data_IF_227232172650
#
_entry.id   IF_227232172650
#
_cell.length_a   1.000
_cell.length_b   1.000
_cell.length_c   1.000
_cell.angle_alpha   90.00
_cell.angle_beta   90.00
_cell.angle_gamma   90.00
#
_symmetry.space_group_name_H-M   'P 1'
#
loop_
_entity.id
_entity.type
_entity.pdbx_description
1 polymer ?
#
# COMPACT_ATOMS: atom_id res chain seq x y z
N UNK A 1 17.69 3.66 6.98
CA UNK A 1 16.53 3.36 7.24
C UNK A 1 16.05 2.58 6.16
N UNK A 2 15.10 2.10 6.31
CA UNK A 2 13.94 1.09 5.11
C UNK A 2 13.49 2.85 4.46
N UNK A 3 13.83 2.78 2.68
CA UNK A 3 12.91 3.06 1.55
C UNK A 3 11.22 3.17 2.23
N UNK A 4 10.31 4.40 1.86
CA UNK A 4 8.96 4.53 2.23
C UNK A 4 8.46 4.36 1.06
N UNK A 5 7.73 3.04 0.70
CA UNK A 5 6.88 2.62 -0.18
C UNK A 5 5.63 3.19 -0.11
N UNK A 6 4.97 3.71 -1.34
CA UNK A 6 3.80 3.45 -1.46
C UNK A 6 3.39 2.42 -2.39
N UNK A 7 2.18 1.31 -2.37
CA UNK A 7 1.70 0.54 -2.74
C UNK A 7 0.53 0.60 -3.12
N UNK A 8 0.04 1.12 -4.64
CA UNK A 8 -1.34 1.19 -5.11
C UNK A 8 -1.85 0.39 -6.45
N UNK A 9 -3.08 0.27 -6.63
CA UNK A 9 -3.02 -0.87 -7.29
C UNK A 9 -4.97 -0.96 -7.66
N UNK A 10 -5.84 -1.42 -8.06
CA UNK A 10 -7.09 -1.66 -8.06
C UNK A 10 -7.47 -2.63 -6.79
N UNK A 11 -8.77 -2.78 -6.67
CA UNK A 11 -9.47 -3.02 -5.76
C UNK A 11 -9.41 -4.53 -5.99
N UNK A 12 -9.04 -5.47 -4.81
CA UNK A 12 -8.92 -6.81 -4.86
C UNK A 12 -7.10 -7.28 -5.59
N UNK A 13 -6.58 -6.46 -6.19
CA UNK A 13 -5.61 -6.57 -6.85
C UNK A 13 -4.26 -7.19 -6.34
N UNK A 14 -4.42 -7.13 -4.81
CA UNK A 14 -3.51 -7.92 -3.70
C UNK A 14 -2.49 -6.99 -3.58
N UNK A 15 -2.34 -5.91 -3.06
CA UNK A 15 -2.27 -4.91 -2.41
C UNK A 15 -1.37 -5.25 -1.02
N UNK A 16 -2.52 -5.41 -0.10
CA UNK A 16 -2.41 -5.99 1.06
C UNK A 16 -1.34 -7.17 1.54
N UNK A 17 -1.59 -7.93 0.45
CA UNK A 17 -0.60 -9.46 0.30
C UNK A 17 0.62 -9.03 -0.13
N UNK A 18 0.87 -8.47 -0.91
CA UNK A 18 2.56 -7.40 -1.55
C UNK A 18 3.15 -7.44 -0.15
N UNK A 19 2.35 -5.82 0.46
CA UNK A 19 2.33 -5.30 1.72
C UNK A 19 2.75 -6.15 3.10
N UNK A 20 2.04 -7.41 3.19
CA UNK A 20 2.58 -8.75 4.18
C UNK A 20 3.72 -9.63 3.82
N UNK A 21 3.72 -9.73 2.53
CA UNK A 21 5.07 -10.29 2.12
C UNK A 21 6.63 -9.62 2.32
N UNK A 22 6.24 -8.26 2.61
CA UNK A 22 7.11 -7.39 2.61
C UNK A 22 7.62 -7.05 4.25
N UNK A 23 6.39 -7.55 5.19
CA UNK A 23 7.03 -7.31 6.50
C UNK A 23 8.47 -8.41 7.06
N UNK A 24 8.63 -9.76 6.17
CA UNK A 24 9.99 -10.31 6.01
C UNK A 24 11.13 -9.42 6.47
N UNK A 25 10.99 -8.22 5.24
CA UNK A 25 11.99 -7.15 4.99
C UNK A 25 12.14 -6.01 6.11
N UNK A 26 11.28 -6.26 7.50
CA UNK A 26 11.82 -4.91 8.39
C UNK A 26 10.38 -4.41 8.09
N UNK A 27 9.41 -4.04 7.29
CA UNK A 27 8.75 -3.34 6.44
C UNK A 27 7.23 -4.06 7.65
N UNK A 28 6.66 -2.22 7.83
CA UNK A 28 5.68 -2.14 8.73
C UNK A 28 4.57 -1.40 7.61
N UNK A 29 3.55 -2.01 7.48
CA UNK A 29 2.29 -1.36 6.78
C UNK A 29 0.63 -0.96 7.51
N UNK A 30 0.31 -0.12 7.20
CA UNK A 30 -1.28 0.00 7.40
C UNK A 30 -2.15 0.38 6.18
N UNK A 31 -3.40 0.07 6.48
CA UNK A 31 -3.90 0.48 4.82
C UNK A 31 -4.37 1.66 4.92
N UNK A 32 -4.81 2.77 4.26
CA UNK A 32 -5.32 3.53 4.93
C UNK A 32 -6.34 4.13 5.18
N UNK A 33 -7.53 2.82 5.48
CA UNK A 33 -8.73 3.11 5.61
C UNK A 33 -8.66 2.46 7.08
N UNK A 34 -7.66 1.76 7.83
CA UNK A 34 -7.73 1.28 9.18
C UNK A 34 -7.07 2.48 9.77
N UNK A 35 -6.09 3.05 9.01
CA UNK A 35 -5.52 4.27 9.74
C UNK A 35 -6.31 5.26 9.69
N UNK A 36 -7.17 5.59 9.01
CA UNK A 36 -7.81 6.86 9.24
C UNK A 36 -9.55 6.48 10.22
N UNK A 37 -9.38 5.00 10.32
CA UNK A 37 -10.84 4.51 11.19
C UNK A 37 -9.91 5.14 12.66
N UNK A 38 -9.01 4.49 12.87
CA UNK A 38 -7.72 4.65 14.42
C UNK A 38 -7.81 6.54 14.31
N UNK A 39 -7.11 7.35 13.33
CA UNK A 39 -7.11 8.42 13.51
C UNK A 39 -8.51 9.38 14.11
N UNK A 40 -9.10 9.38 13.54
CA UNK A 40 -10.30 10.30 13.35
C UNK A 40 -12.02 9.30 12.82
N UNK A 41 -12.14 8.57 11.74
CA UNK A 41 -13.46 8.25 11.45
C UNK A 41 -14.34 7.66 12.83
N UNK A 42 -13.23 7.06 14.00
CA UNK A 42 -14.35 6.02 14.68
C UNK A 42 -14.94 6.91 16.00
N UNK A 43 -14.51 7.91 15.84
CA UNK A 43 -14.28 9.10 16.85
C UNK A 43 -15.48 10.00 16.32
N UNK A 44 -15.81 10.36 15.34
CA UNK A 44 -16.93 11.06 14.50
C UNK A 44 -18.18 10.17 15.02
N UNK A 45 -18.11 8.60 14.03
CA UNK A 45 -18.91 8.15 14.30
C UNK A 45 -19.44 6.54 15.19
N UNK A 46 -18.97 6.64 15.94
CA UNK A 46 -19.40 5.87 17.65
C UNK A 46 -20.52 5.82 17.78
N UNK A 47 -20.90 7.35 18.18
CA UNK A 47 -22.29 7.44 19.28
C UNK A 47 -23.04 7.45 17.79
N UNK A 48 -22.74 7.85 16.40
CA UNK A 48 -24.08 7.69 15.76
C UNK A 48 -24.37 6.50 15.28
N UNK A 49 -23.46 5.42 15.38
CA UNK A 49 -23.59 4.04 14.73
C UNK A 49 -23.91 3.26 15.92
N UNK A 50 -23.33 3.35 17.22
CA UNK A 50 -23.21 2.94 18.68
C UNK A 50 -21.85 1.70 18.22
N UNK A 51 -20.79 2.35 17.71
CA UNK A 51 -19.84 1.50 18.11
C UNK A 51 -18.69 1.56 18.94
N UNK A 52 -18.74 0.75 19.90
CA UNK A 52 -18.13 0.13 21.32
C UNK A 52 -16.65 -0.15 20.96
N UNK A 53 -15.87 -0.28 20.01
CA UNK A 53 -14.67 0.08 19.82
C UNK A 53 -14.11 -0.35 17.86
N UNK A 54 -13.22 0.56 17.82
CA UNK A 54 -12.48 1.05 16.66
C UNK A 54 -12.82 -0.76 15.25
N UNK A 55 -12.76 -1.35 15.55
CA UNK A 55 -12.60 -2.73 14.80
C UNK A 55 -14.21 -2.58 14.27
N UNK A 56 -15.18 -2.82 15.13
CA UNK A 56 -16.74 -2.41 14.92
C UNK A 56 -16.98 -1.80 13.83
N UNK A 57 -16.31 -0.18 13.87
CA UNK A 57 -16.47 0.30 12.97
C UNK A 57 -15.67 0.49 11.55
N UNK A 58 -14.34 -0.28 11.48
CA UNK A 58 -13.62 -0.78 10.70
C UNK A 58 -14.23 -1.64 10.09
N UNK A 59 -14.92 -2.56 10.21
CA UNK A 59 -15.84 -3.71 9.53
C UNK A 59 -16.69 -3.31 8.91
N UNK A 60 -17.94 -2.67 9.46
CA UNK A 60 -18.59 -2.09 9.51
C UNK A 60 -18.70 -0.61 8.05
N UNK A 61 -17.57 -0.65 7.80
CA UNK A 61 -16.80 0.37 6.69
C UNK A 61 -17.81 0.07 5.39
N UNK A 62 -18.06 -0.57 5.02
CA UNK A 62 -18.58 -1.47 3.69
C UNK A 62 -20.49 -0.65 3.91
N UNK A 63 -20.93 -0.79 4.78
CA UNK A 63 -22.08 -0.28 4.51
C UNK A 63 -22.35 1.18 4.41
N UNK A 64 -21.36 2.40 4.88
CA UNK A 64 -20.83 3.54 5.18
C UNK A 64 -19.97 4.15 3.97
N UNK A 65 -19.67 3.30 2.73
CA UNK A 65 -18.55 4.13 2.11
C UNK A 65 -18.95 5.10 1.47
N UNK A 66 -19.80 5.91 1.16
CA UNK A 66 -20.25 7.33 0.93
C UNK A 66 -19.51 7.92 2.02
N UNK A 67 -19.72 8.11 3.09
CA UNK A 67 -19.66 8.86 4.53
C UNK A 67 -17.96 8.69 4.65
N UNK A 68 -17.64 7.73 4.87
CA UNK A 68 -15.87 7.44 4.84
C UNK A 68 -14.94 8.14 4.07
N UNK A 69 -15.98 8.09 2.77
CA UNK A 69 -15.23 8.55 1.58
C UNK A 69 -14.94 10.20 1.43
N UNK A 70 -16.24 10.93 2.19
CA UNK A 70 -16.30 12.42 2.32
C UNK A 70 -15.41 12.64 3.21
N UNK A 71 -16.01 12.24 4.64
CA UNK A 71 -14.41 12.14 5.56
C UNK A 71 -13.55 11.86 5.52
N UNK A 72 -12.92 11.41 4.52
CA UNK A 72 -11.44 11.61 4.30
C UNK A 72 -11.14 12.58 3.48
N UNK A 73 -11.55 12.71 2.79
CA UNK A 73 -11.74 13.70 1.48
C UNK A 73 -11.72 14.73 1.99
N UNK A 74 -12.76 15.42 3.06
CA UNK A 74 -12.82 16.46 4.01
C UNK A 74 -11.69 16.48 4.96
N UNK A 75 -10.46 15.63 5.41
CA UNK A 75 -9.95 15.75 6.17
C UNK A 75 -8.32 16.11 5.50
N UNK A 76 -8.40 16.01 4.08
CA UNK A 76 -7.21 15.90 3.10
C UNK A 76 -7.36 17.37 2.17
N UNK A 77 -8.59 17.55 2.31
CA UNK A 77 -9.00 19.07 1.23
C UNK A 77 -7.90 20.23 1.59
N UNK A 78 -7.93 20.49 2.97
CA UNK A 78 -7.26 22.36 2.93
C UNK A 78 -5.80 21.51 2.79
N UNK A 79 -4.65 20.26 2.91
CA UNK A 79 -3.71 19.89 2.71
C UNK A 79 -3.97 18.58 2.58
N UNK A 80 -3.27 17.96 0.67
CA UNK A 80 -3.34 16.90 0.00
C UNK A 80 -2.30 15.64 0.58
N UNK A 81 -1.22 16.28 1.14
CA UNK A 81 -0.22 15.11 1.75
C UNK A 81 -0.50 15.07 2.94
N UNK A 82 -1.29 15.49 3.61
CA UNK A 82 -1.58 15.13 5.41
C UNK A 82 -1.74 13.77 5.50
N UNK A 83 -2.88 13.03 4.83
CA UNK A 83 -2.63 11.47 5.22
C UNK A 83 -1.41 10.71 5.14
N UNK A 84 -0.78 10.77 4.28
CA UNK A 84 0.76 10.75 3.61
C UNK A 84 1.67 10.41 4.74
N UNK A 85 1.73 12.25 5.17
CA UNK A 85 2.88 12.47 6.12
C UNK A 85 2.56 11.71 7.59
N UNK A 86 0.89 11.72 7.96
CA UNK A 86 0.81 10.88 9.15
C UNK A 86 0.61 9.29 9.06
N UNK A 87 0.43 8.47 8.07
CA UNK A 87 0.81 6.81 7.87
C UNK A 87 1.69 7.07 7.90
N UNK A 88 2.87 7.75 6.95
CA UNK A 88 4.96 7.22 7.16
C UNK A 88 5.33 7.66 8.23
N UNK A 89 4.15 8.68 9.15
CA UNK A 89 5.29 8.97 10.34
C UNK A 89 5.34 7.39 11.69
N UNK A 90 4.36 6.86 11.01
CA UNK A 90 4.06 5.20 11.93
C UNK A 90 5.15 3.93 11.30
N UNK A 91 4.34 4.06 10.09
CA UNK A 91 4.70 2.79 8.80
C UNK A 91 5.54 3.33 7.57
N UNK A 92 6.40 2.34 7.17
CA UNK A 92 7.04 2.45 6.12
C UNK A 92 6.72 1.97 4.63
N UNK A 93 5.18 1.41 4.71
CA UNK A 93 4.32 1.82 3.63
C UNK A 93 2.95 2.04 3.78
N UNK A 94 2.58 3.12 2.50
CA UNK A 94 1.42 3.38 2.69
C UNK A 94 0.59 2.04 1.36
N UNK A 95 -0.53 1.80 2.01
CA UNK A 95 -1.26 1.13 0.99
C UNK A 95 -2.84 1.24 0.98
N UNK A 96 -2.93 1.47 -0.56
CA UNK A 96 -4.08 1.88 -0.95
C UNK A 96 -4.30 3.04 -1.24
N UNK A 97 -3.52 4.22 -1.96
CA UNK A 97 -3.73 5.47 -1.93
C UNK A 97 -4.64 5.27 -3.27
N UNK A 98 -5.63 6.38 -3.51
CA UNK A 98 -6.28 6.17 -4.86
C UNK A 98 -6.63 7.67 -5.69
N UNK A 99 -6.01 8.37 -5.16
CA UNK A 99 -6.17 10.00 -5.51
C UNK A 99 -5.10 10.61 -5.96
N UNK A 100 -4.90 10.64 -7.19
CA UNK A 100 -3.95 11.29 -7.89
C UNK A 100 -3.65 12.50 -7.63
N UNK A 101 -4.03 13.18 -7.13
CA UNK A 101 -3.85 14.46 -6.71
C UNK A 101 -2.94 14.73 -5.13
N UNK A 102 -3.62 13.88 -4.59
CA UNK A 102 -2.99 13.06 -3.09
C UNK A 102 -1.31 12.65 -3.37
N UNK A 103 -1.31 11.59 -4.38
CA UNK A 103 -0.68 11.52 -4.73
C UNK A 103 1.15 12.27 -5.23
N UNK A 104 0.36 13.16 -6.19
CA UNK A 104 1.66 13.99 -6.63
C UNK A 104 1.84 15.21 -5.50
N UNK A 105 0.89 15.23 -4.51
CA UNK A 105 1.34 16.40 -3.46
C UNK A 105 2.06 15.19 -2.67
N UNK A 106 2.07 14.24 -2.16
CA UNK A 106 2.89 13.43 -1.38
C UNK A 106 4.42 13.48 -1.95
N UNK A 107 4.00 13.33 -3.48
CA UNK A 107 5.58 13.57 -4.60
C UNK A 107 6.42 14.37 -4.62
N UNK A 108 5.69 15.43 -4.89
CA UNK A 108 6.35 16.94 -4.54
C UNK A 108 7.30 17.38 -3.33
N UNK A 109 6.14 16.68 -2.28
CA UNK A 109 7.20 16.75 -0.65
C UNK A 109 7.90 15.59 -0.07
N UNK A 110 8.55 14.93 -1.30
CA UNK A 110 9.03 13.71 -1.47
C UNK A 110 8.97 13.17 0.24
N UNK A 111 7.61 12.34 -0.03
CA UNK A 111 7.09 11.72 1.53
C UNK A 111 7.75 10.35 1.24
N UNK A 112 7.73 10.12 0.13
CA UNK A 112 7.70 8.50 -0.55
C UNK A 112 8.98 8.33 -1.30
N UNK A 113 9.52 7.38 -1.03
CA UNK A 113 10.97 6.89 -1.98
C UNK A 113 10.06 6.29 -3.41
N UNK A 114 9.22 5.02 -3.07
CA UNK A 114 9.01 4.66 -4.46
C UNK A 114 7.53 4.25 -4.47
N UNK A 115 7.05 3.93 -5.56
CA UNK A 115 5.75 3.76 -6.02
C UNK A 115 5.25 2.89 -6.51
N UNK A 116 4.82 1.73 -6.06
CA UNK A 116 4.22 0.55 -6.77
C UNK A 116 2.98 -0.27 -7.00
N UNK A 117 2.97 -0.24 -8.56
CA UNK A 117 1.93 -0.77 -8.93
C UNK A 117 1.58 -2.18 -8.67
N UNK A 118 0.56 -2.46 -8.28
CA UNK A 118 0.35 -4.18 -8.05
C UNK A 118 -0.91 -4.22 -9.35
N UNK A 119 -0.67 -5.47 -10.16
CA UNK A 119 -1.41 -5.54 -11.23
C UNK A 119 -2.29 -6.85 -11.11
N UNK A 120 -3.42 -7.06 -11.38
CA UNK A 120 -3.93 -8.51 -11.58
C UNK A 120 -4.59 -8.30 -12.79
N UNK A 121 -4.77 -7.48 -13.40
CA UNK A 121 -6.02 -7.18 -14.82
C UNK A 121 -6.09 -8.39 -15.24
N UNK A 122 -5.53 -9.36 -15.18
CA UNK A 122 -5.96 -10.84 -16.24
C UNK A 122 -6.98 -11.55 -15.56
N UNK A 123 -6.81 -10.95 -14.61
CA UNK A 123 -8.42 -12.29 -13.02
C UNK A 123 -8.90 -11.33 -12.97
N UNK A 124 -9.20 -9.86 -12.67
CA UNK A 124 -9.73 -9.04 -12.59
C UNK A 124 -9.93 -7.33 -13.20
N UNK A 125 -11.47 -7.17 -13.05
CA UNK A 125 -11.34 -5.99 -13.55
C UNK A 125 -10.45 -4.70 -12.90
N UNK A 126 -10.28 -3.61 -14.19
CA UNK A 126 -9.78 -2.28 -13.69
C UNK A 126 -11.28 -1.80 -12.81
N UNK A 127 -10.71 -0.77 -11.72
CA UNK A 127 -11.60 0.13 -11.36
C UNK A 127 -12.46 1.65 -11.81
N UNK A 128 -13.56 2.05 -11.88
CA UNK A 128 -13.82 3.20 -12.36
C UNK A 128 -12.93 4.09 -12.27
N UNK A 129 -12.20 5.02 -13.15
CA UNK A 129 -11.46 6.49 -12.87
C UNK A 129 -11.69 7.31 -11.81
N UNK A 130 -13.40 7.39 -11.42
CA UNK A 130 -14.11 8.04 -10.42
C UNK A 130 -13.12 7.74 -9.03
N UNK A 131 -12.96 6.22 -9.14
CA UNK A 131 -12.96 5.48 -7.76
C UNK A 131 -11.37 5.24 -7.74
N UNK A 132 -10.58 5.38 -8.67
CA UNK A 132 -9.30 5.12 -8.78
C UNK A 132 -8.42 6.08 -10.03
N UNK A 133 -8.03 7.14 -9.38
CA UNK A 133 -7.34 7.83 -10.24
C UNK A 133 -6.01 7.73 -10.87
N UNK A 134 -4.69 7.17 -9.95
CA UNK A 134 -4.01 6.65 -10.24
C UNK A 134 -3.69 6.09 -10.93
N UNK A 135 -2.96 5.49 -11.63
CA UNK A 135 -2.58 4.56 -13.23
C UNK A 135 -0.96 4.15 -13.04
N UNK A 136 -0.82 3.21 -13.30
CA UNK A 136 0.29 2.06 -13.61
C UNK A 136 1.52 2.85 -14.21
N UNK A 137 1.91 4.05 -14.95
CA UNK A 137 2.23 4.45 -15.72
C UNK A 137 2.84 5.75 -14.99
N UNK A 138 2.11 6.01 -13.43
CA UNK A 138 2.43 7.12 -12.46
C UNK A 138 3.48 6.43 -11.18
N UNK A 139 3.73 5.34 -11.36
CA UNK A 139 5.04 4.37 -10.65
C UNK A 139 5.66 4.29 -10.80
N UNK A 140 6.97 3.90 -9.94
CA UNK A 140 8.03 3.74 -10.50
C UNK A 140 8.73 1.83 -10.79
N UNK A 141 7.54 1.26 -10.17
CA UNK A 141 7.77 -0.40 -10.33
C UNK A 141 6.63 -1.00 -10.59
N UNK A 142 6.44 -2.08 -11.05
CA UNK A 142 4.77 -2.81 -11.12
C UNK A 142 5.28 -3.89 -11.04
N UNK A 143 4.30 -4.63 -9.69
CA UNK A 143 4.39 -6.14 -9.84
C UNK A 143 3.41 -6.85 -10.03
N UNK A 144 3.72 -8.14 -11.19
CA UNK A 144 2.43 -8.52 -11.46
C UNK A 144 2.12 -9.76 -10.20
N UNK A 145 0.91 -9.54 -10.46
CA UNK A 145 -0.11 -10.64 -9.40
C UNK A 145 -0.78 -11.33 -10.49
N UNK A 146 -0.87 -12.13 -11.76
CA UNK A 146 -1.24 -12.92 -12.51
C UNK A 146 -1.30 -13.89 -12.70
N UNK A 147 -0.08 -14.24 -11.66
CA UNK A 147 0.02 -15.76 -11.41
C UNK A 147 0.07 -16.30 -10.10
N UNK A 148 0.33 -17.32 -9.64
CA UNK A 148 0.14 -18.15 -8.27
C UNK A 148 1.00 -16.99 -6.91
N UNK A 149 0.56 -16.97 -5.88
CA UNK A 149 1.18 -17.47 -4.97
C UNK A 149 2.68 -17.07 -4.59
N UNK A 150 2.97 -18.23 -5.22
CA UNK A 150 4.59 -18.76 -5.03
C UNK A 150 5.55 -17.59 -5.78
N UNK A 151 4.82 -17.57 -7.38
CA UNK A 151 4.71 -16.45 -8.29
C UNK A 151 5.08 -15.12 -8.06
N UNK A 152 4.03 -14.98 -7.14
CA UNK A 152 3.85 -12.87 -6.02
C UNK A 152 4.84 -12.88 -5.71
N UNK A 153 5.10 -13.89 -4.73
CA UNK A 153 6.38 -13.91 -3.60
C UNK A 153 7.83 -13.52 -4.44
N UNK A 154 7.99 -14.25 -5.36
CA UNK A 154 9.38 -14.28 -6.08
C UNK A 154 9.64 -13.19 -6.96
N UNK A 155 8.18 -12.44 -7.33
CA UNK A 155 8.60 -10.67 -7.76
C UNK A 155 8.34 -10.05 -6.51
N UNK A 156 7.79 -10.12 -5.99
CA UNK A 156 8.27 -9.31 -4.60
C UNK A 156 9.43 -9.20 -4.15
N UNK A 157 10.14 -10.36 -3.91
CA UNK A 157 11.40 -10.49 -3.65
C UNK A 157 12.55 -10.00 -4.38
N UNK A 158 12.38 -10.38 -5.74
CA UNK A 158 13.17 -9.65 -7.09
C UNK A 158 13.14 -7.67 -6.95
N UNK A 159 12.01 -7.68 -6.52
CA UNK A 159 11.65 -5.72 -6.76
C UNK A 159 12.39 -5.48 -4.98
N UNK A 160 12.20 -6.01 -4.61
CA UNK A 160 12.68 -5.33 -2.88
C UNK A 160 14.52 -5.55 -2.90
N UNK A 161 14.69 -6.64 -3.52
CA UNK A 161 16.55 -6.88 -3.46
C UNK A 161 16.66 -5.61 -4.55
N UNK A 162 16.44 -5.35 -5.53
CA UNK A 162 16.81 -4.11 -6.33
C UNK A 162 16.34 -2.92 -5.85
N UNK A 163 15.38 -2.76 -5.22
CA UNK A 163 14.94 -1.44 -4.29
C UNK A 163 16.77 -1.47 -3.32
N UNK A 164 16.84 -2.36 -2.40
CA UNK A 164 18.02 -2.47 -1.27
C UNK A 164 19.06 -2.13 -2.82
N UNK A 165 19.38 -2.38 -3.41
CA UNK A 165 20.86 -2.59 -4.44
C UNK A 165 20.95 -1.15 -4.20
N UNK A 166 20.15 -0.53 -5.48
CA UNK A 166 19.86 1.20 -5.82
C UNK A 166 20.26 1.79 -4.29
N UNK A 167 20.04 1.75 -3.14
CA UNK A 167 19.93 2.06 -1.87
C UNK A 167 21.20 1.84 -0.76
N UNK A 168 21.94 0.83 -1.48
CA UNK A 168 22.85 0.60 -1.04
C UNK A 168 22.56 -0.49 0.30
N UNK A 169 21.58 -0.86 0.05
CA UNK A 169 20.53 -1.79 1.67
C UNK A 169 20.96 -3.50 1.30
N UNK A 170 21.67 -3.77 0.15
CA UNK A 170 22.02 -5.25 0.15
C UNK A 170 22.27 -5.47 1.34
N UNK A 171 22.88 -5.57 2.02
CA UNK A 171 23.27 -6.29 3.37
C UNK A 171 22.05 -7.05 4.11
N UNK A 172 20.99 -5.74 3.64
CA UNK A 172 19.61 -6.83 4.38
C UNK A 172 18.74 -7.67 4.14
N UNK A 173 19.64 -8.03 2.33
CA UNK A 173 19.05 -9.25 1.90
C UNK A 173 20.19 -10.69 1.88
N UNK A 174 21.24 -10.21 2.45
CA UNK A 174 22.12 -11.17 2.54
C UNK A 174 22.32 -12.60 2.85
N UNK A 175 21.42 -12.64 4.09
CA UNK A 175 21.31 -13.79 4.64
C UNK A 175 19.84 -14.97 4.22
N UNK A 176 19.59 -14.34 2.81
CA UNK A 176 18.43 -15.85 3.15
C UNK A 176 19.09 -16.66 1.56
N UNK A 177 18.67 -18.08 1.99
CA UNK A 177 19.13 -19.05 0.43
C UNK A 177 18.67 -18.27 -0.61
N UNK A 178 19.64 -18.21 -1.65
CA UNK A 178 19.28 -17.75 -2.58
C UNK A 178 18.58 -19.02 -3.43
N UNK A 179 17.31 -18.41 -3.59
CA UNK A 179 16.08 -19.83 -4.45
C UNK A 179 17.17 -19.93 -6.01
N UNK A 180 17.35 -21.25 -6.16
CA UNK A 180 18.24 -21.97 -7.25
C UNK A 180 19.42 -21.55 -7.48
N UNK A 181 20.32 -22.45 -6.55
CA UNK A 181 21.72 -23.04 -7.22
C UNK A 181 21.10 -24.66 -7.66
N UNK A 182 20.84 -24.57 -9.34
CA UNK A 182 20.68 -25.68 -9.40
C UNK A 182 21.67 -26.16 -9.42
N UNK A 183 22.07 -27.26 -8.59
CA UNK A 183 23.38 -28.33 -8.49
C UNK A 183 23.24 -28.96 -10.35
N UNK A 184 24.44 -28.47 -10.53
CA UNK A 184 25.11 -29.24 -11.99
C UNK A 184 25.50 -30.24 -11.35
N UNK A 185 24.93 -31.14 -11.20
CA UNK A 185 25.20 -32.44 -11.36
C UNK A 185 26.17 -33.02 -12.30
N UNK A 186 27.03 -33.49 -11.28
CA UNK A 186 28.45 -34.49 -12.14
C UNK A 186 27.57 -35.67 -13.10
#
# INVERSE_FOLDING_TARGET
>A
MLPKLLVVGHGRHGKDTVCEMLEKYGYTFQSSSKFCSELFIYNELKDKYGYTNEDECYEDRHNHRAEWYDMIHDYCKSDLARLGRNLFAQNNIYCGLRNKREFFAMQNEEIFDYAIWVDRTDHLPTENPSSMSIEQWMCDYTIDNNGDLERLQLNVDTLIRTIFRNRGLSHLVSNEPRPFELVAGS
#
